data_IF_780690056553
#
_entry.id   IF_780690056553
#
_cell.length_a   1.000
_cell.length_b   1.000
_cell.length_c   1.000
_cell.angle_alpha   90.00
_cell.angle_beta   90.00
_cell.angle_gamma   90.00
#
_symmetry.space_group_name_H-M   'P 1'
#
loop_
_entity.id
_entity.type
_entity.pdbx_description
1 polymer ?
#
# COMPACT_ATOMS: atom_id res chain seq x y z
N UNK A 1 -16.32 -8.18 17.26
CA UNK A 1 -14.97 -7.78 16.02
C UNK A 1 -15.82 -7.67 15.05
N UNK A 2 -16.82 -8.58 14.07
CA UNK A 2 -17.11 -8.31 12.52
C UNK A 2 -17.53 -7.42 12.58
N UNK A 3 -18.96 -6.88 13.02
CA UNK A 3 -19.55 -6.06 13.07
C UNK A 3 -18.48 -4.02 13.19
N UNK A 4 -17.67 -4.00 13.73
CA UNK A 4 -16.70 -3.10 13.91
C UNK A 4 -15.68 -2.71 12.86
N UNK A 5 -15.40 -4.21 12.29
CA UNK A 5 -14.69 -4.26 11.40
C UNK A 5 -15.10 -4.12 9.98
N UNK A 6 -16.21 -4.23 9.96
CA UNK A 6 -17.60 -3.84 8.67
C UNK A 6 -17.50 -2.49 8.47
N UNK A 7 -18.02 -1.62 9.71
CA UNK A 7 -18.13 -0.84 9.51
C UNK A 7 -16.73 0.25 9.40
N UNK A 8 -16.02 -0.10 9.70
CA UNK A 8 -14.69 0.53 9.69
C UNK A 8 -14.12 0.12 8.17
N UNK A 9 -14.61 -0.59 7.21
CA UNK A 9 -13.86 -0.69 6.15
C UNK A 9 -15.08 -0.52 5.19
N UNK A 10 -16.77 0.00 5.50
CA UNK A 10 -17.26 1.09 4.87
C UNK A 10 -16.69 2.40 4.83
N UNK A 11 -16.53 2.80 5.78
CA UNK A 11 -15.74 4.23 6.07
C UNK A 11 -14.80 4.32 4.96
N UNK A 12 -13.56 2.94 5.15
CA UNK A 12 -12.44 3.23 3.91
C UNK A 12 -13.08 3.21 2.45
N UNK A 13 -14.11 2.56 2.06
CA UNK A 13 -14.71 2.51 0.75
C UNK A 13 -15.38 3.99 0.55
N UNK A 14 -15.67 4.67 1.29
CA UNK A 14 -16.47 6.02 1.43
C UNK A 14 -15.38 6.94 1.63
N UNK A 15 -14.21 6.44 1.85
CA UNK A 15 -13.03 7.83 1.71
C UNK A 15 -12.53 8.16 0.34
N UNK A 16 -13.03 9.58 0.41
CA UNK A 16 -12.05 9.88 -0.57
C UNK A 16 -10.78 9.99 -1.09
N UNK A 17 -9.84 9.59 0.06
CA UNK A 17 -8.48 9.40 -0.43
C UNK A 17 -7.96 7.91 -0.78
N UNK A 18 -8.88 7.44 -0.71
CA UNK A 18 -9.12 6.14 -1.23
C UNK A 18 -9.48 5.77 -2.51
N UNK A 19 -10.57 6.48 -3.12
CA UNK A 19 -10.64 6.53 -4.92
C UNK A 19 -9.77 7.23 -4.97
N UNK A 20 -8.91 9.00 -4.37
CA UNK A 20 -7.95 9.41 -4.97
C UNK A 20 -6.81 8.43 -5.91
N UNK A 21 -5.87 7.73 -4.23
CA UNK A 21 -5.38 6.69 -4.59
C UNK A 21 -5.23 5.49 -5.63
N UNK A 22 -6.75 5.37 -5.75
CA UNK A 22 -6.99 4.44 -6.60
C UNK A 22 -7.06 5.18 -8.16
N UNK A 23 -7.71 6.40 -8.35
CA UNK A 23 -7.83 7.28 -9.56
C UNK A 23 -6.13 6.88 -10.22
N UNK A 24 -4.98 7.52 -9.23
CA UNK A 24 -3.85 7.74 -9.56
C UNK A 24 -3.01 6.24 -9.82
N UNK A 25 -3.62 5.17 -9.25
CA UNK A 25 -3.15 3.92 -9.66
C UNK A 25 -3.47 3.38 -11.03
N UNK A 26 -4.97 3.85 -11.40
CA UNK A 26 -5.40 3.37 -12.51
C UNK A 26 -4.85 4.37 -13.48
N UNK A 27 -4.51 5.63 -13.16
CA UNK A 27 -3.92 6.33 -14.30
C UNK A 27 -2.72 5.85 -15.01
N UNK A 28 -1.82 5.52 -13.87
CA UNK A 28 -0.08 5.13 -13.88
C UNK A 28 0.24 3.77 -14.77
N UNK A 29 -1.17 2.86 -14.16
CA UNK A 29 -1.59 1.58 -14.87
C UNK A 29 -1.90 1.70 -16.50
N UNK A 30 -2.61 2.55 -16.87
CA UNK A 30 -3.17 3.00 -18.03
C UNK A 30 -2.27 3.21 -18.86
N UNK A 31 -1.60 4.31 -18.29
CA UNK A 31 -0.99 5.74 -19.22
C UNK A 31 0.56 4.63 -19.45
N UNK A 32 1.30 3.97 -18.26
CA UNK A 32 2.47 3.27 -19.00
C UNK A 32 1.87 1.92 -19.51
N UNK A 33 0.91 1.45 -19.87
CA UNK A 33 0.38 0.19 -20.95
C UNK A 33 0.01 1.05 -22.09
N UNK A 34 -0.70 2.20 -22.22
CA UNK A 34 -0.47 2.94 -23.61
C UNK A 34 0.82 3.28 -24.01
N UNK A 35 1.58 3.61 -22.98
CA UNK A 35 3.20 4.35 -23.46
C UNK A 35 3.89 2.94 -23.91
N UNK A 36 3.41 1.53 -23.50
CA UNK A 36 4.30 0.70 -23.59
C UNK A 36 3.83 -0.30 -25.65
N UNK A 37 2.58 0.11 -25.29
CA UNK A 37 1.71 -0.43 -26.87
C UNK A 37 2.29 0.41 -27.68
N UNK A 38 2.20 1.59 -27.30
CA UNK A 38 2.89 2.80 -28.66
C UNK A 38 4.35 2.42 -28.85
N UNK A 39 5.32 2.47 -27.86
CA UNK A 39 6.28 2.35 -28.10
C UNK A 39 6.94 0.64 -29.09
N UNK A 40 5.72 -0.31 -28.60
CA UNK A 40 6.08 -1.52 -29.79
C UNK A 40 4.95 -1.92 -30.66
N UNK A 41 4.24 -0.69 -30.98
CA UNK A 41 3.13 -0.91 -32.00
C UNK A 41 3.90 -1.32 -33.64
N UNK A 42 5.09 -0.92 -33.87
CA UNK A 42 5.98 -0.73 -35.09
C UNK A 42 6.64 -1.86 -34.83
N UNK A 43 6.82 -3.07 -34.14
CA UNK A 43 7.27 -4.32 -33.81
C UNK A 43 7.08 -5.48 -34.46
N UNK A 44 6.63 -5.95 -35.17
CA UNK A 44 6.22 -7.27 -35.91
C UNK A 44 6.13 -8.42 -34.90
N UNK A 45 5.08 -9.04 -35.17
CA UNK A 45 4.08 -9.88 -33.77
C UNK A 45 5.10 -10.94 -33.28
N UNK A 46 6.16 -10.79 -34.17
CA UNK A 46 7.82 -11.86 -33.09
C UNK A 46 8.47 -11.11 -32.48
N UNK A 47 8.81 -9.93 -32.79
CA UNK A 47 9.68 -8.40 -31.82
C UNK A 47 8.80 -8.19 -30.54
N UNK A 48 7.64 -8.57 -30.55
CA UNK A 48 6.79 -7.97 -29.25
C UNK A 48 7.16 -8.52 -28.05
N UNK A 49 7.28 -7.72 -27.13
CA UNK A 49 7.69 -7.85 -25.60
C UNK A 49 5.89 -9.13 -25.03
N UNK A 50 6.65 -9.90 -24.09
CA UNK A 50 5.83 -10.81 -23.26
C UNK A 50 5.07 -10.19 -22.12
N UNK A 51 3.84 -9.94 -21.74
CA UNK A 51 3.17 -9.34 -20.54
C UNK A 51 4.05 -9.29 -19.51
N UNK A 52 5.08 -10.18 -18.97
CA UNK A 52 5.71 -10.10 -18.15
C UNK A 52 6.63 -9.55 -18.02
N UNK A 53 7.68 -9.24 -19.28
CA UNK A 53 8.41 -7.74 -19.73
C UNK A 53 7.95 -6.59 -20.33
N UNK A 54 6.56 -6.73 -20.67
CA UNK A 54 6.02 -5.42 -20.54
C UNK A 54 5.54 -4.88 -19.31
N UNK A 55 5.67 -5.71 -18.04
CA UNK A 55 4.87 -5.20 -16.97
C UNK A 55 5.94 -4.07 -16.17
N UNK A 56 4.74 -2.82 -15.87
CA UNK A 56 5.21 -1.80 -15.65
C UNK A 56 6.27 -1.90 -14.34
N UNK A 57 6.42 -3.00 -13.48
CA UNK A 57 6.74 -2.84 -11.97
C UNK A 57 7.68 -4.01 -12.22
N UNK A 58 8.35 -4.53 -13.59
CA UNK A 58 9.64 -5.12 -13.86
C UNK A 58 10.81 -4.47 -13.54
N UNK A 59 11.81 -4.86 -12.89
CA UNK A 59 12.72 -4.46 -11.99
C UNK A 59 13.57 -3.72 -13.28
N UNK A 60 13.63 -4.01 -14.67
CA UNK A 60 14.18 -3.36 -16.06
C UNK A 60 13.71 -2.39 -15.98
N UNK A 61 12.26 -1.76 -15.52
CA UNK A 61 11.40 -0.76 -15.93
C UNK A 61 11.97 0.68 -15.84
N UNK A 62 12.02 1.46 -16.57
CA UNK A 62 12.24 2.52 -16.40
C UNK A 62 11.22 3.68 -15.11
N UNK A 63 10.16 3.08 -15.48
CA UNK A 63 9.17 3.23 -14.41
C UNK A 63 9.18 2.93 -12.80
N UNK A 64 9.35 1.71 -12.74
CA UNK A 64 8.97 1.09 -11.67
C UNK A 64 10.02 1.56 -10.35
N UNK A 65 10.85 2.75 -10.56
CA UNK A 65 11.57 3.36 -9.84
C UNK A 65 10.81 4.24 -9.14
N UNK A 66 10.36 5.03 -9.64
CA UNK A 66 9.41 6.12 -9.79
C UNK A 66 8.22 6.20 -9.03
N UNK A 67 7.26 4.32 -9.24
CA UNK A 67 6.03 3.85 -8.69
C UNK A 67 6.97 3.91 -7.46
N UNK A 68 7.80 3.00 -7.40
CA UNK A 68 7.89 2.83 -5.76
C UNK A 68 8.59 3.86 -4.95
N UNK A 69 9.13 4.80 -5.59
CA UNK A 69 9.39 6.47 -4.83
C UNK A 69 8.41 6.52 -4.59
N UNK A 70 6.72 6.68 -4.99
CA UNK A 70 5.40 7.13 -4.88
C UNK A 70 4.59 6.35 -4.10
N UNK A 71 5.52 4.86 -4.05
CA UNK A 71 4.39 3.93 -3.35
C UNK A 71 4.29 4.30 -1.68
N UNK A 72 4.84 5.22 -0.85
CA UNK A 72 4.67 5.35 0.41
C UNK A 72 3.88 6.35 0.46
N UNK A 73 3.80 7.48 -0.28
CA UNK A 73 3.48 8.50 -0.48
C UNK A 73 1.32 8.43 -1.06
N UNK A 74 1.27 6.91 -1.68
CA UNK A 74 -0.35 6.98 -2.61
C UNK A 74 -0.58 5.93 -1.33
N UNK A 75 0.32 5.19 -0.65
CA UNK A 75 -0.72 4.24 0.50
C UNK A 75 -1.12 4.99 1.48
N UNK A 76 -0.07 6.04 1.83
CA UNK A 76 -0.80 7.02 2.73
C UNK A 76 -2.22 7.78 2.66
N UNK A 77 -2.04 8.57 1.60
CA UNK A 77 -3.30 9.15 1.01
C UNK A 77 -4.41 8.32 1.34
N UNK A 78 -4.78 6.95 1.20
CA UNK A 78 -5.70 5.92 1.23
C UNK A 78 -6.72 6.71 2.36
N UNK A 79 -6.65 6.19 3.19
CA UNK A 79 -6.88 6.03 4.69
C UNK A 79 -5.95 6.50 6.10
N UNK A 80 -4.93 6.86 5.78
CA UNK A 80 -4.10 7.08 7.18
C UNK A 80 -4.58 7.98 8.05
N UNK A 81 -5.39 9.40 7.44
CA UNK A 81 -5.97 10.31 8.48
C UNK A 81 -7.14 10.03 9.17
N UNK A 82 -7.26 8.72 8.60
CA UNK A 82 -8.85 8.74 9.71
C UNK A 82 -9.68 9.19 10.93
N UNK A 83 -8.09 8.77 11.45
CA UNK A 83 -8.58 9.15 12.82
C UNK A 83 -8.53 10.15 13.64
N UNK A 84 -7.49 11.41 12.38
CA UNK A 84 -7.13 12.55 12.77
C UNK A 84 -9.01 13.01 12.34
N UNK A 85 -9.22 12.48 11.32
CA UNK A 85 -10.83 13.26 10.88
C UNK A 85 -11.58 13.15 12.20
N UNK A 86 -11.46 11.87 12.98
CA UNK A 86 -12.83 11.18 13.84
C UNK A 86 -12.45 11.74 15.05
N UNK A 87 -10.89 12.30 15.19
CA UNK A 87 -10.85 13.19 16.36
C UNK A 87 -11.08 14.63 16.52
N UNK A 88 -11.19 15.59 15.17
CA UNK A 88 -11.44 16.64 14.17
C UNK A 88 -12.85 17.32 14.90
N UNK A 89 -13.56 15.80 14.41
CA UNK A 89 -14.80 15.67 14.41
C UNK A 89 -15.65 15.20 15.34
N UNK A 90 -14.75 15.11 16.79
CA UNK A 90 -15.12 14.78 18.18
C UNK A 90 -15.85 13.72 18.33
N UNK A 91 -15.79 12.78 16.99
CA UNK A 91 -16.50 11.31 16.72
C UNK A 91 -15.77 10.14 17.78
N UNK A 92 -14.25 10.20 17.61
CA UNK A 92 -13.00 9.29 18.34
C UNK A 92 -13.41 8.60 20.07
N UNK A 93 -14.13 9.96 20.68
CA UNK A 93 -14.47 9.18 21.97
C UNK A 93 -15.91 8.71 21.98
N UNK A 94 -16.97 9.00 21.46
CA UNK A 94 -17.91 8.12 20.94
C UNK A 94 -17.73 6.71 20.57
N UNK A 95 -17.08 6.83 19.90
CA UNK A 95 -16.64 5.37 18.80
C UNK A 95 -15.69 4.73 20.19
N UNK A 96 -14.65 5.34 20.61
CA UNK A 96 -14.04 4.45 21.86
C UNK A 96 -14.86 3.91 23.05
N UNK A 97 -15.68 4.60 23.42
CA UNK A 97 -16.63 3.87 24.41
C UNK A 97 -17.63 3.29 24.00
N UNK A 98 -18.49 3.22 23.31
CA UNK A 98 -19.62 1.72 22.44
C UNK A 98 -18.40 0.64 21.97
N UNK A 99 -17.32 0.20 21.32
CA UNK A 99 -16.53 -0.03 20.52
C UNK A 99 -15.72 -0.92 21.83
N UNK A 100 -15.00 0.02 22.65
CA UNK A 100 -13.93 -0.38 23.53
C UNK A 100 -12.56 -0.13 22.59
N UNK A 101 -11.28 0.24 23.46
CA UNK A 101 -10.23 0.30 22.93
C UNK A 101 -9.64 -0.18 21.69
N UNK A 102 -9.43 -1.46 22.60
CA UNK A 102 -8.90 -2.82 21.97
C UNK A 102 -9.55 -3.19 20.52
N UNK A 103 -10.75 -3.17 20.37
CA UNK A 103 -11.97 -3.88 19.56
C UNK A 103 -11.45 -2.70 18.21
N UNK A 104 -11.74 -1.49 18.57
CA UNK A 104 -11.36 -0.13 17.73
C UNK A 104 -10.45 -0.13 16.93
N UNK A 105 -8.94 -0.31 18.04
CA UNK A 105 -7.55 -0.05 17.21
C UNK A 105 -7.33 -1.45 16.37
N UNK A 106 -7.85 -2.58 16.53
CA UNK A 106 -7.91 -3.58 15.67
C UNK A 106 -8.51 -3.84 14.16
N UNK A 107 -9.49 -3.46 14.44
CA UNK A 107 -10.39 -3.16 13.47
C UNK A 107 -10.02 -1.75 12.50
N UNK A 108 -9.53 -0.73 13.18
CA UNK A 108 -8.98 -0.04 12.26
C UNK A 108 -7.51 -0.33 11.81
N UNK A 109 -6.43 -0.66 12.51
CA UNK A 109 -5.45 -1.41 12.00
C UNK A 109 -5.79 -2.30 10.67
N UNK A 110 -6.99 -2.93 10.85
CA UNK A 110 -7.10 -4.05 9.69
C UNK A 110 -7.74 -2.68 8.52
N UNK A 111 -8.44 -2.23 8.46
CA UNK A 111 -9.27 -1.43 7.64
C UNK A 111 -7.85 -0.18 7.12
N UNK A 112 -7.03 0.04 7.60
CA UNK A 112 -5.96 1.34 7.26
C UNK A 112 -4.79 0.47 6.29
N UNK A 113 -4.63 -1.06 6.88
CA UNK A 113 -3.81 -1.64 5.97
C UNK A 113 -4.54 -2.53 4.86
N UNK A 114 -5.90 -2.39 4.62
CA UNK A 114 -6.33 -2.69 3.35
C UNK A 114 -6.23 -1.68 2.35
N UNK A 115 -6.61 -0.59 3.22
CA UNK A 115 -6.90 0.77 2.69
C UNK A 115 -5.52 1.49 2.03
N UNK A 116 -4.05 0.42 2.16
CA UNK A 116 -2.93 0.95 1.59
C UNK A 116 -2.72 0.08 0.47
N UNK A 117 -3.03 -1.45 1.11
CA UNK A 117 -2.84 -2.48 0.68
C UNK A 117 -3.68 -2.37 -0.97
N UNK A 118 -5.16 -2.33 -1.04
CA UNK A 118 -5.61 -2.59 -2.02
C UNK A 118 -5.56 -1.59 -3.32
N UNK A 119 -5.75 -0.32 -3.32
CA UNK A 119 -5.04 0.29 -4.19
C UNK A 119 -3.87 0.16 -5.12
N UNK A 120 -2.79 0.13 -4.16
CA UNK A 120 -1.50 -0.36 -5.02
C UNK A 120 -1.51 -1.97 -5.31
N UNK A 121 -2.30 -3.55 -4.78
CA UNK A 121 -2.70 -4.70 -5.56
C UNK A 121 -3.50 -4.14 -6.57
N UNK A 122 -4.59 -3.57 -6.89
CA UNK A 122 -5.66 -3.32 -7.61
C UNK A 122 -4.48 -2.37 -8.70
N UNK A 123 -3.97 -1.59 -8.81
CA UNK A 123 -3.17 -1.01 -9.67
C UNK A 123 -1.95 -1.74 -10.39
N UNK A 124 -1.05 -2.53 -9.88
CA UNK A 124 -0.18 -3.64 -10.75
C UNK A 124 -1.26 -4.46 -11.27
N UNK A 125 -2.64 -5.17 -10.49
CA UNK A 125 -2.74 -6.20 -11.38
C UNK A 125 -3.61 -6.03 -12.47
N UNK A 126 -3.79 -4.32 -12.27
CA UNK A 126 -4.37 -4.17 -13.50
C UNK A 126 -3.80 -3.57 -14.98
N UNK A 127 -2.26 -3.33 -14.31
CA UNK A 127 -1.27 -3.24 -15.23
C UNK A 127 -1.35 -4.46 -15.97
N UNK A 128 -0.97 -5.74 -15.11
CA UNK A 128 -0.27 -6.92 -15.34
C UNK A 128 -1.56 -7.68 -16.60
N UNK A 129 -3.02 -7.55 -15.85
CA UNK A 129 -4.22 -7.86 -16.97
C UNK A 129 -4.64 -7.38 -18.20
N UNK A 130 -4.01 -5.91 -18.06
CA UNK A 130 -3.61 -4.99 -19.71
C UNK A 130 -3.04 -5.82 -20.46
N UNK A 131 -1.60 -6.40 -19.95
CA UNK A 131 0.09 -6.23 -20.58
C UNK A 131 -1.14 -7.84 -21.38
N UNK A 132 -1.28 -8.65 -20.31
CA UNK A 132 -1.83 -10.05 -20.57
C UNK A 132 -2.71 -9.90 -21.57
N UNK A 133 -3.92 -8.93 -21.91
CA UNK A 133 -4.72 -9.07 -23.33
C UNK A 133 -3.89 -8.50 -24.04
N UNK A 134 -2.79 -8.02 -24.30
CA UNK A 134 -2.59 -6.79 -25.50
C UNK A 134 -0.97 -7.49 -26.11
N UNK A 135 -0.28 -8.48 -24.99
CA UNK A 135 0.87 -8.97 -25.85
C UNK A 135 0.91 -10.47 -25.72
N UNK A 136 1.65 -11.15 -26.33
CA UNK A 136 1.65 -12.58 -26.34
C UNK A 136 2.15 -13.38 -25.71
N UNK A 137 1.40 -14.47 -25.39
CA UNK A 137 1.93 -15.30 -23.31
C UNK A 137 2.96 -16.03 -23.59
N UNK A 138 3.45 -16.27 -24.41
CA UNK A 138 4.10 -17.30 -25.36
C UNK A 138 4.93 -16.07 -26.36
N UNK A 139 5.85 -15.41 -26.04
CA UNK A 139 6.39 -14.61 -26.77
C UNK A 139 7.13 -15.31 -28.05
N UNK A 140 7.23 -15.01 -28.82
CA UNK A 140 8.00 -15.71 -30.16
C UNK A 140 9.20 -15.32 -29.83
N UNK A 141 9.68 -16.10 -28.70
CA UNK A 141 10.97 -16.11 -28.23
C UNK A 141 11.89 -17.10 -29.36
N UNK A 142 11.45 -17.41 -29.92
CA UNK A 142 12.25 -17.78 -30.87
C UNK A 142 13.36 -17.29 -32.04
N UNK A 143 12.97 -16.20 -32.48
CA UNK A 143 14.19 -14.74 -33.33
C UNK A 143 14.73 -13.77 -32.82
N UNK A 144 15.54 -14.22 -32.30
CA UNK A 144 16.35 -12.94 -32.00
C UNK A 144 16.73 -11.87 -30.74
N UNK A 145 15.14 -11.71 -30.26
CA UNK A 145 14.51 -11.26 -28.64
C UNK A 145 15.34 -12.48 -27.73
N UNK A 146 15.11 -14.00 -28.47
CA UNK A 146 15.17 -14.85 -27.12
C UNK A 146 16.86 -15.33 -27.24
N UNK A 147 17.54 -14.56 -28.17
CA UNK A 147 19.06 -13.89 -27.87
C UNK A 147 19.46 -13.66 -26.16
N UNK A 148 18.26 -12.13 -26.32
CA UNK A 148 18.13 -11.67 -25.26
C UNK A 148 17.27 -11.68 -23.91
N UNK A 149 16.54 -12.81 -24.11
CA UNK A 149 16.09 -13.74 -23.28
C UNK A 149 16.47 -15.01 -22.52
N UNK A 150 17.34 -15.39 -23.70
CA UNK A 150 18.33 -16.30 -23.13
C UNK A 150 19.44 -15.58 -22.76
N UNK A 151 19.49 -14.57 -22.87
CA UNK A 151 20.57 -14.19 -22.09
C UNK A 151 19.92 -13.34 -20.80
N UNK A 152 19.19 -13.14 -20.48
CA UNK A 152 18.48 -12.67 -19.75
C UNK A 152 18.39 -13.58 -18.68
N UNK A 153 17.44 -14.73 -19.29
CA UNK A 153 17.53 -15.96 -18.89
C UNK A 153 18.61 -16.86 -18.10
N UNK A 154 19.59 -16.85 -19.35
CA UNK A 154 20.99 -17.99 -18.51
C UNK A 154 21.42 -16.75 -17.67
N UNK A 155 21.57 -15.70 -17.80
CA UNK A 155 21.65 -14.41 -16.88
C UNK A 155 21.38 -14.91 -15.07
N UNK A 156 20.00 -14.34 -15.49
CA UNK A 156 19.29 -14.77 -14.29
C UNK A 156 19.48 -15.98 -13.77
N UNK A 157 19.54 -17.36 -14.20
CA UNK A 157 19.73 -18.47 -13.56
C UNK A 157 21.15 -18.61 -13.12
N UNK A 158 22.06 -17.79 -13.53
CA UNK A 158 23.77 -18.07 -12.88
C UNK A 158 24.16 -17.09 -11.76
N UNK A 159 23.12 -15.82 -12.17
CA UNK A 159 23.02 -15.20 -11.41
C UNK A 159 22.69 -15.17 -9.79
N UNK A 160 24.26 -15.41 -8.99
CA UNK A 160 24.02 -16.32 -7.54
C UNK A 160 23.03 -14.65 -6.88
N UNK A 161 22.70 -13.63 -7.30
CA UNK A 161 22.31 -13.16 -6.36
C UNK A 161 20.72 -12.80 -6.50
N UNK A 162 19.88 -13.21 -7.36
CA UNK A 162 18.85 -13.53 -7.84
C UNK A 162 17.96 -14.28 -6.92
N UNK A 163 17.07 -13.14 -6.59
CA UNK A 163 15.58 -13.96 -5.25
C UNK A 163 14.88 -15.10 -5.82
N UNK A 164 14.73 -15.70 -5.20
CA UNK A 164 13.61 -17.00 -5.95
C UNK A 164 13.45 -16.99 -7.41
N UNK A 165 14.84 -17.31 -7.62
CA UNK A 165 15.08 -17.78 -9.33
C UNK A 165 14.33 -19.42 -9.54
N UNK A 166 14.06 -20.22 -8.83
CA UNK A 166 13.38 -21.61 -8.94
C UNK A 166 11.81 -20.98 -9.16
N UNK A 167 11.55 -20.34 -8.79
CA UNK A 167 9.96 -19.41 -9.22
C UNK A 167 9.97 -18.81 -9.66
N UNK A 168 10.56 -18.36 -10.88
CA UNK A 168 10.86 -17.33 -12.02
C UNK A 168 10.69 -18.89 -13.17
N UNK A 169 11.87 -19.48 -12.83
CA UNK A 169 12.33 -20.34 -13.66
C UNK A 169 10.72 -21.66 -13.90
N UNK A 170 10.16 -21.92 -12.66
CA UNK A 170 8.82 -22.42 -13.02
C UNK A 170 7.60 -21.83 -13.64
N UNK A 171 7.42 -20.19 -12.97
CA UNK A 171 6.69 -19.43 -13.50
C UNK A 171 6.90 -17.65 -13.47
N UNK A 172 7.28 -17.33 -15.03
CA UNK A 172 7.70 -15.50 -14.14
C UNK A 172 6.79 -14.79 -13.88
N UNK A 173 5.41 -15.65 -14.64
CA UNK A 173 3.94 -14.63 -14.05
C UNK A 173 3.80 -14.91 -12.29
N UNK A 174 3.95 -16.09 -12.35
CA UNK A 174 3.82 -16.08 -10.44
C UNK A 174 4.84 -15.71 -9.83
N UNK A 175 6.00 -15.55 -10.18
CA UNK A 175 7.13 -14.63 -9.39
C UNK A 175 6.75 -13.14 -9.63
N UNK A 176 6.27 -12.19 -10.53
CA UNK A 176 5.98 -10.90 -10.81
C UNK A 176 4.66 -10.94 -9.55
N UNK A 177 3.71 -11.83 -9.53
CA UNK A 177 2.70 -11.88 -8.77
C UNK A 177 3.03 -11.99 -7.34
N UNK A 178 3.96 -12.60 -7.12
CA UNK A 178 5.02 -12.30 -5.69
C UNK A 178 5.12 -11.45 -5.09
N UNK A 179 5.76 -10.67 -5.99
CA UNK A 179 6.61 -9.64 -6.00
C UNK A 179 5.45 -7.97 -5.90
N UNK A 180 4.30 -8.25 -6.76
CA UNK A 180 3.22 -7.53 -6.42
C UNK A 180 2.50 -7.71 -5.14
N UNK A 181 2.19 -9.19 -4.32
CA UNK A 181 1.70 -9.09 -3.35
C UNK A 181 2.68 -8.76 -1.84
N UNK A 182 4.08 -8.96 -2.58
CA UNK A 182 5.12 -8.40 -0.87
C UNK A 182 5.16 -6.77 -1.26
N UNK A 183 4.98 -6.09 -2.48
CA UNK A 183 5.26 -4.17 -2.42
C UNK A 183 3.66 -4.09 -2.04
N UNK A 184 2.45 -4.87 -2.38
CA UNK A 184 1.29 -4.13 -1.63
C UNK A 184 1.25 -4.35 -0.20
N UNK A 185 1.72 -5.82 0.21
CA UNK A 185 1.88 -5.36 1.52
C UNK A 185 3.03 -4.58 2.78
N UNK A 186 3.74 -3.99 2.15
CA UNK A 186 4.55 -2.77 2.68
C UNK A 186 4.07 -1.68 1.89
N UNK A 187 2.93 -1.10 1.30
CA UNK A 187 2.50 -0.63 1.04
C UNK A 187 0.66 -0.55 2.21
N UNK A 188 0.65 -1.67 2.84
CA UNK A 188 -0.67 -1.55 3.49
C UNK A 188 0.29 -1.22 5.02
N UNK A 189 1.49 -1.96 5.21
CA UNK A 189 2.41 -1.14 6.45
C UNK A 189 2.48 -0.16 6.53
N UNK A 190 2.84 0.69 5.51
CA UNK A 190 3.10 2.23 5.80
C UNK A 190 2.45 2.68 5.90
N UNK A 191 0.92 2.46 5.64
CA UNK A 191 -0.49 3.23 5.80
C UNK A 191 -0.91 2.59 7.32
N UNK A 192 -0.48 1.75 7.97
CA UNK A 192 -0.90 1.60 9.52
C UNK A 192 0.50 2.44 9.83
N UNK A 193 1.65 2.11 9.77
CA UNK A 193 2.63 3.26 10.39
C UNK A 193 1.93 4.83 10.63
N UNK A 194 1.56 5.40 9.17
CA UNK A 194 1.44 6.80 9.33
C UNK A 194 0.13 7.22 9.50
N UNK A 195 -0.90 6.04 9.96
CA UNK A 195 -2.23 6.38 10.62
C UNK A 195 -1.81 6.15 12.23
N UNK A 196 -0.42 5.35 12.86
CA UNK A 196 -0.23 5.90 14.23
C UNK A 196 0.52 6.67 14.28
N UNK A 197 0.96 7.53 13.47
CA UNK A 197 2.00 8.68 13.32
C UNK A 197 0.39 9.42 13.65
N UNK A 198 -0.62 9.86 12.92
CA UNK A 198 -1.22 10.59 13.30
C UNK A 198 -2.05 11.05 14.05
N UNK A 199 -1.62 10.62 15.28
CA UNK A 199 -1.94 10.56 16.77
C UNK A 199 -1.17 11.37 17.33
N UNK A 200 0.41 11.70 16.78
CA UNK A 200 1.27 12.79 17.50
C UNK A 200 1.22 13.57 16.44
N UNK A 201 0.56 13.74 15.31
CA UNK A 201 0.21 15.02 14.28
C UNK A 201 -1.08 15.38 14.78
N UNK A 202 -0.88 17.08 14.20
CA UNK A 202 -2.18 17.40 13.84
C UNK A 202 -2.49 18.20 12.42
N UNK A 203 -1.56 17.53 11.69
CA UNK A 203 -1.77 17.79 10.03
C UNK A 203 -1.63 16.85 9.54
N UNK A 204 -3.02 16.83 8.51
CA UNK A 204 -3.57 15.85 7.54
C UNK A 204 -2.32 15.56 6.64
N UNK A 205 -1.59 16.79 5.52
CA UNK A 205 -1.02 17.05 4.92
C UNK A 205 0.39 15.98 5.63
N UNK A 206 0.93 16.47 6.84
CA UNK A 206 2.53 15.68 7.29
C UNK A 206 1.89 14.49 7.28
N UNK A 207 0.74 14.09 7.74
CA UNK A 207 0.69 12.64 7.97
C UNK A 207 0.54 11.54 6.94
N UNK A 208 0.05 11.89 5.48
CA UNK A 208 0.55 11.41 4.58
C UNK A 208 2.06 11.09 3.68
N UNK A 209 2.30 13.00 4.22
CA UNK A 209 4.47 12.69 3.49
C UNK A 209 4.69 12.02 4.37
N UNK A 210 5.03 12.05 6.19
CA UNK A 210 5.63 11.65 6.91
C UNK A 210 6.24 10.01 6.21
N UNK A 211 5.91 9.21 5.97
CA UNK A 211 6.21 8.33 5.32
C UNK A 211 7.36 8.23 4.08
N UNK A 212 6.57 8.99 3.25
CA UNK A 212 7.56 9.36 2.13
C UNK A 212 8.82 9.76 2.67
N UNK A 213 8.69 10.62 3.40
CA UNK A 213 10.02 11.38 4.13
C UNK A 213 11.04 10.15 4.41
N UNK A 214 10.19 9.97 5.21
CA UNK A 214 11.01 8.86 6.45
C UNK A 214 11.78 7.68 5.52
N UNK A 215 11.18 7.05 4.32
CA UNK A 215 11.35 5.60 3.33
C UNK A 215 12.45 6.47 2.36
N UNK A 216 12.03 7.57 1.90
CA UNK A 216 13.35 8.56 0.95
C UNK A 216 15.11 8.83 1.90
N UNK A 217 14.31 9.46 2.80
CA UNK A 217 15.63 10.19 3.34
C UNK A 217 16.36 8.58 3.75
N UNK A 218 16.33 7.81 4.52
CA UNK A 218 16.99 6.66 4.73
C UNK A 218 17.45 6.00 3.38
N UNK A 219 16.40 6.12 2.09
CA UNK A 219 17.31 5.15 0.91
C UNK A 219 18.28 6.48 0.27
N UNK A 220 18.11 7.43 0.43
CA UNK A 220 18.87 8.76 0.14
C UNK A 220 20.53 8.54 1.25
N UNK A 221 20.11 8.17 2.74
CA UNK A 221 21.53 7.95 3.32
C UNK A 221 22.40 6.65 2.68
N UNK A 222 21.16 5.72 2.55
CA UNK A 222 22.40 4.75 2.41
C UNK A 222 22.90 4.66 0.75
N UNK A 223 22.40 5.63 -0.48
CA UNK A 223 23.34 6.43 -1.68
C UNK A 223 24.21 6.55 -0.92
N UNK A 224 24.11 7.03 -0.20
CA UNK A 224 25.74 8.15 0.22
C UNK A 224 26.97 6.87 1.17
N UNK A 225 26.22 5.88 1.13
CA UNK A 225 27.27 4.44 1.91
C UNK A 225 27.21 3.47 0.58
N UNK A 226 28.30 3.77 -0.31
CA UNK A 226 28.44 2.83 -1.48
C UNK A 226 28.68 1.32 -1.40
N UNK A 227 29.20 0.96 0.00
CA UNK A 227 29.78 -0.48 0.00
C UNK A 227 28.24 -1.06 1.17
N UNK A 228 27.25 -0.28 1.45
CA UNK A 228 26.16 -0.98 1.66
C UNK A 228 25.12 -1.84 0.62
N UNK A 229 24.51 -2.75 1.07
CA UNK A 229 24.07 -3.45 -0.24
C UNK A 229 22.26 -3.48 -0.27
N UNK A 230 21.89 -2.73 0.54
CA UNK A 230 20.57 -2.88 1.00
C UNK A 230 19.85 -1.12 0.55
N UNK A 231 19.51 -0.92 -0.68
CA UNK A 231 18.73 -0.74 -1.29
C UNK A 231 17.08 -0.83 -1.08
N UNK A 232 16.45 -0.39 -0.16
CA UNK A 232 15.54 -1.04 0.88
C UNK A 232 14.35 -1.12 -0.07
N UNK A 233 14.33 -0.11 -1.34
CA UNK A 233 13.04 0.26 -2.43
C UNK A 233 13.66 -1.24 -3.70
N UNK A 234 14.42 -1.31 -3.74
CA UNK A 234 14.82 -2.10 -4.57
C UNK A 234 14.54 -3.86 -4.57
N UNK A 235 14.23 -4.04 -3.19
CA UNK A 235 14.18 -5.07 -2.65
C UNK A 235 12.37 -5.69 -3.03
N UNK A 236 11.63 -4.22 -2.86
CA UNK A 236 10.31 -4.85 -3.68
C UNK A 236 10.14 -4.97 -5.50
N UNK A 237 11.25 -5.17 -6.01
CA UNK A 237 10.79 -5.27 -7.41
C UNK A 237 11.42 -6.89 -7.78
N UNK A 238 10.82 -7.56 -8.28
CA UNK A 238 11.28 -8.79 -8.86
C UNK A 238 13.22 -9.16 -9.16
N UNK A 239 13.16 -8.36 -9.62
CA UNK A 239 14.39 -8.11 -10.13
C UNK A 239 15.11 -6.54 -10.12
N UNK A 240 16.40 -6.72 -10.00
CA UNK A 240 17.45 -6.16 -9.54
C UNK A 240 18.66 -6.12 -10.31
N UNK A 241 19.14 -5.60 -11.29
CA UNK A 241 20.59 -5.99 -11.30
C UNK A 241 22.07 -5.26 -10.54
N UNK A 242 21.54 -4.44 -9.54
CA UNK A 242 22.53 -4.18 -8.94
C UNK A 242 22.52 -5.39 -7.52
N UNK A 243 21.95 -6.43 -7.28
CA UNK A 243 22.16 -7.80 -6.93
C UNK A 243 21.51 -7.81 -5.52
N UNK A 244 20.76 -8.59 -5.53
CA UNK A 244 19.44 -8.99 -3.83
C UNK A 244 19.98 -10.48 -3.34
N UNK A 245 19.99 -9.86 -2.24
CA UNK A 245 20.58 -10.81 -1.21
C UNK A 245 19.20 -11.27 -0.14
N UNK A 246 18.90 -12.94 0.10
CA UNK A 246 17.57 -13.21 1.33
C UNK A 246 17.69 -12.51 2.55
N UNK A 247 19.33 -12.51 2.69
CA UNK A 247 19.19 -11.55 4.11
C UNK A 247 18.83 -10.04 4.31
N UNK A 248 19.40 -9.52 3.23
CA UNK A 248 18.91 -7.80 2.67
C UNK A 248 17.27 -8.03 2.65
N UNK A 249 16.82 -8.81 2.08
CA UNK A 249 14.86 -8.86 1.90
C UNK A 249 14.70 -9.11 3.35
N UNK A 250 14.89 -10.18 3.99
CA UNK A 250 14.54 -10.36 5.22
C UNK A 250 14.90 -8.93 5.90
N UNK A 251 16.18 -8.59 6.20
CA UNK A 251 16.22 -7.18 6.79
C UNK A 251 15.12 -6.05 6.12
N UNK A 252 14.78 -5.74 5.20
CA UNK A 252 13.77 -4.75 4.51
C UNK A 252 12.40 -4.99 4.94
N UNK A 253 11.65 -6.39 5.19
CA UNK A 253 10.61 -6.34 5.67
C UNK A 253 10.46 -6.74 7.17
N UNK A 254 11.81 -6.85 7.84
CA UNK A 254 11.98 -6.61 9.42
C UNK A 254 12.04 -5.17 9.69
N UNK A 255 12.29 -4.11 9.06
CA UNK A 255 12.85 -2.70 8.95
C UNK A 255 10.95 -2.51 8.89
N UNK A 256 10.34 -2.72 7.70
CA UNK A 256 8.95 -2.10 7.34
C UNK A 256 8.17 -2.54 8.94
N UNK A 257 8.13 -4.00 9.07
CA UNK A 257 7.27 -4.18 10.16
C UNK A 257 7.70 -3.52 11.64
N UNK A 258 9.03 -3.58 11.90
CA UNK A 258 9.05 -2.42 13.04
C UNK A 258 8.66 -1.20 13.04
N UNK A 259 8.22 -0.37 11.82
CA UNK A 259 8.09 0.96 11.51
C UNK A 259 6.99 0.77 11.80
N UNK A 260 6.09 -0.32 11.28
CA UNK A 260 4.48 -0.30 11.66
C UNK A 260 4.13 -0.85 13.07
N UNK A 261 5.12 -1.44 13.92
CA UNK A 261 4.33 -2.34 14.79
C UNK A 261 5.15 -1.34 16.32
N UNK A 262 6.33 -1.33 16.18
CA UNK A 262 6.72 0.36 17.27
C UNK A 262 5.91 0.73 17.83
N UNK A 263 5.21 2.50 17.19
CA UNK A 263 3.87 2.77 17.52
C UNK A 263 3.04 2.24 18.17
N UNK A 264 2.14 1.04 17.42
CA UNK A 264 1.20 0.17 18.06
C UNK A 264 1.56 0.41 19.92
N UNK A 265 2.95 -0.13 20.51
CA UNK A 265 2.91 -0.04 21.85
C UNK A 265 2.52 1.26 22.72
N UNK A 266 2.46 2.13 22.10
CA UNK A 266 2.29 3.47 22.35
C UNK A 266 0.76 4.38 22.29
N UNK A 267 0.28 3.83 20.60
CA UNK A 267 -1.13 4.75 20.61
C UNK A 267 -2.05 3.74 21.35
N UNK A 268 -2.07 3.16 21.93
CA UNK A 268 -3.16 2.33 22.90
C UNK A 268 -3.31 3.37 24.16
N UNK A 269 -2.25 3.21 24.62
CA UNK A 269 -1.89 4.16 26.05
C UNK A 269 -2.48 5.73 25.57
N UNK A 270 -2.16 6.08 24.82
CA UNK A 270 -2.85 7.51 24.10
C UNK A 270 -4.10 7.67 23.97
N UNK A 271 -4.81 6.70 23.42
CA UNK A 271 -6.47 6.63 23.37
C UNK A 271 -6.84 6.46 24.35
N UNK A 272 -6.11 5.83 25.54
CA UNK A 272 -6.85 5.94 27.02
C UNK A 272 -7.12 6.74 27.49
N UNK A 273 -6.02 7.76 27.62
CA UNK A 273 -5.96 9.48 28.13
C UNK A 273 -6.52 10.16 27.21
N UNK A 274 -6.90 9.79 26.25
CA UNK A 274 -8.08 10.58 25.31
C UNK A 274 -9.31 10.93 25.67
N UNK A 275 -9.78 9.35 26.19
CA UNK A 275 -11.15 8.78 26.59
C UNK A 275 -10.99 9.81 28.44
N UNK A 276 -9.72 9.31 28.98
CA UNK A 276 -9.91 10.07 30.28
C UNK A 276 -10.08 11.50 30.26
N UNK A 277 -10.16 12.43 29.35
CA UNK A 277 -9.67 13.97 28.98
C UNK A 277 -11.23 14.04 28.42
N UNK A 278 -11.90 13.56 27.95
CA UNK A 278 -13.25 13.59 27.47
C UNK A 278 -14.11 13.27 28.56
N UNK A 279 -13.70 12.71 29.42
CA UNK A 279 -14.89 12.36 30.38
C UNK A 279 -15.09 13.11 31.36
N UNK A 280 -13.84 14.25 31.46
CA UNK A 280 -13.51 15.31 32.68
C UNK A 280 -13.97 16.43 32.11
N UNK A 281 -15.16 16.82 30.96
CA UNK A 281 -15.42 17.90 29.96
C UNK A 281 -16.40 18.18 30.29
N UNK A 282 -17.71 18.64 31.03
CA UNK A 282 -18.99 18.76 30.86
C UNK A 282 -19.33 19.01 29.69
N UNK A 283 -20.46 18.28 29.29
CA UNK A 283 -21.34 18.48 27.91
C UNK A 283 -21.72 19.31 27.31
N UNK A 284 -21.25 20.81 27.74
CA UNK A 284 -22.22 21.71 27.80
C UNK A 284 -21.30 22.91 26.48
N UNK A 285 -20.30 22.41 26.37
CA UNK A 285 -19.07 23.27 25.48
C UNK A 285 -19.33 22.92 23.86
N UNK A 286 -20.35 23.33 23.14
CA UNK A 286 -19.93 23.36 21.50
C UNK A 286 -20.40 22.57 20.23
N UNK A 287 -22.17 22.86 20.61
CA UNK A 287 -22.44 21.62 19.62
C UNK A 287 -22.64 23.26 18.29
N UNK A 288 -21.73 23.60 17.59
CA UNK A 288 -21.73 24.04 16.56
C UNK A 288 -21.21 23.28 15.14
N UNK A 289 -21.89 22.66 14.60
CA UNK A 289 -21.92 21.39 13.49
C UNK A 289 -22.58 21.28 12.84
N UNK A 290 -22.90 21.13 11.98
CA UNK A 290 -23.87 20.70 10.42
C UNK A 290 -24.76 19.65 10.54
N UNK A 291 -26.09 20.18 10.82
CA UNK A 291 -27.64 19.70 11.57
C UNK A 291 -27.36 17.56 10.92
N UNK A 292 -26.94 17.54 9.35
CA UNK A 292 -27.40 16.64 8.37
C UNK A 292 -26.16 15.65 9.06
N UNK A 293 -25.01 16.16 9.39
CA UNK A 293 -24.13 14.56 9.88
C UNK A 293 -24.29 13.83 10.91
N UNK A 294 -24.78 15.14 11.81
CA UNK A 294 -25.30 14.42 12.97
C UNK A 294 -26.50 13.93 13.13
N UNK A 295 -27.51 13.81 12.42
CA UNK A 295 -28.23 12.97 11.65
C UNK A 295 -28.46 11.37 11.16
N UNK A 296 -27.37 11.69 10.50
CA UNK A 296 -26.58 10.58 9.21
C UNK A 296 -26.26 9.64 10.96
N UNK A 297 -25.27 10.39 12.00
CA UNK A 297 -24.75 9.69 13.01
C UNK A 297 -26.06 9.09 14.22
N UNK A 298 -26.82 9.68 14.22
CA UNK A 298 -27.97 9.29 14.87
C UNK A 298 -29.05 8.32 14.31
N UNK A 299 -29.00 8.16 13.09
CA UNK A 299 -29.83 6.99 12.01
C UNK A 299 -29.20 6.01 12.35
N UNK A 300 -27.52 5.77 12.16
CA UNK A 300 -26.82 4.97 12.29
C UNK A 300 -26.39 4.11 13.58
N UNK A 301 -26.71 5.02 14.47
CA UNK A 301 -26.45 4.69 16.05
C UNK A 301 -28.46 4.16 15.90
N UNK A 302 -29.43 4.37 15.89
CA UNK A 302 -30.18 3.65 15.89
C UNK A 302 -30.77 2.55 15.27
N UNK A 303 -30.39 1.91 14.44
CA UNK A 303 -30.26 1.29 13.48
C UNK A 303 -29.73 -0.16 14.21
N UNK A 304 -28.44 0.00 15.15
CA UNK A 304 -27.83 -0.87 15.95
C UNK A 304 -28.37 -0.71 17.10
N UNK A 305 -29.52 -0.48 17.63
CA UNK A 305 -30.51 -0.61 19.05
C UNK A 305 -31.69 -0.96 18.55
N UNK A 306 -32.00 -1.47 17.79
CA UNK A 306 -33.43 -2.20 17.07
C UNK A 306 -32.73 -3.95 17.18
N UNK A 307 -31.48 -3.90 16.43
CA UNK A 307 -31.16 -5.23 16.24
C UNK A 307 -30.59 -5.88 17.36
N UNK A 308 -30.57 -5.50 18.66
CA UNK A 308 -30.04 -6.17 19.51
C UNK A 308 -31.26 -6.32 20.53
N UNK A 309 -32.28 -6.36 20.44
CA UNK A 309 -33.61 -7.20 20.86
C UNK A 309 -34.03 -8.24 20.47
N UNK A 310 -33.37 -9.66 20.85
CA UNK A 310 -34.28 -10.67 20.56
C UNK A 310 -34.05 -12.10 21.64
N UNK A 311 -34.90 -12.37 21.71
CA UNK A 311 -35.24 -12.79 23.41
C UNK A 311 -33.83 -13.77 24.32
#
# INVERSE_FOLDING_TARGET
MKKCLRYQMRLLVRSPGFWVAMAFGVLYAVGYFVAMCLRNMHLDAIAQPTPYSAYANQGLSLTAPYFLMLLPLLSCISFSDSSLYERNNHLLAPLLGKMGIGRYYRSKLVAVFCGGFLPIFATQALNMGLCLIAFPLNGTQRYGWDLFQDYTYWGIVNDPLFLFKRLYIASPYLYYFFFMVVSSFVAGLFAVAAWQFSFFVRNRIFTYTIMFLVVQGIEYLLILTPDWPLHINEYLLGYYPGGQTYVGMALCIIFYLALALLPALIVPKKLKNCLLQTGRRPIHAGIKGNSIEQEQAKQLLHGCRQKGRIP
#
